data_IF_665653223080
#
_entry.id   IF_665653223080
#
_cell.length_a   1.000
_cell.length_b   1.000
_cell.length_c   1.000
_cell.angle_alpha   90.00
_cell.angle_beta   90.00
_cell.angle_gamma   90.00
#
_symmetry.space_group_name_H-M   'P 1'
#
loop_
_entity.id
_entity.type
_entity.pdbx_description
1 polymer ?
#
# COMPACT_ATOMS: atom_id res chain seq x y z
N UNK A 1 8.11 20.37 -18.18
CA UNK A 1 6.71 19.43 -17.79
C UNK A 1 6.53 18.05 -18.90
N UNK A 2 7.19 17.73 -18.21
CA UNK A 2 6.84 16.11 -19.05
C UNK A 2 5.91 15.46 -19.48
N UNK A 3 5.53 15.20 -20.73
CA UNK A 3 4.17 15.18 -21.38
C UNK A 3 3.42 13.24 -20.90
N UNK A 4 2.26 13.56 -20.61
CA UNK A 4 1.19 12.88 -20.03
C UNK A 4 1.02 11.83 -21.22
N UNK A 5 1.67 10.12 -20.87
CA UNK A 5 1.68 9.36 -21.48
C UNK A 5 0.44 8.78 -21.16
N UNK A 6 -0.47 8.08 -22.03
CA UNK A 6 -1.76 7.47 -21.59
C UNK A 6 -1.22 6.99 -20.62
N UNK A 7 -2.41 7.32 -19.78
CA UNK A 7 -2.19 6.84 -18.16
C UNK A 7 -3.12 5.57 -17.71
N UNK A 8 -3.25 4.51 -18.75
CA UNK A 8 -4.27 3.51 -18.71
C UNK A 8 -3.61 2.59 -19.48
N UNK A 9 -3.70 1.23 -18.75
CA UNK A 9 -3.22 -0.05 -19.58
C UNK A 9 -4.29 -0.87 -19.39
N UNK A 10 -4.40 -2.09 -20.26
CA UNK A 10 -5.31 -2.89 -20.08
C UNK A 10 -4.66 -4.72 -19.43
N UNK A 11 -5.03 -5.09 -18.33
CA UNK A 11 -5.28 -6.08 -17.88
C UNK A 11 -5.35 -6.88 -18.71
N UNK A 12 -4.44 -8.65 -18.28
CA UNK A 12 -4.88 -9.70 -19.53
C UNK A 12 -6.55 -10.38 -19.38
N UNK A 13 -7.31 -9.55 -18.38
CA UNK A 13 -8.74 -10.07 -17.99
C UNK A 13 -9.83 -8.89 -18.60
N UNK A 14 -8.93 -7.89 -19.35
CA UNK A 14 -9.48 -6.78 -19.80
C UNK A 14 -10.15 -5.43 -18.63
N UNK A 15 -9.76 -5.53 -17.74
CA UNK A 15 -9.71 -4.41 -16.87
C UNK A 15 -8.83 -3.29 -17.60
N UNK A 16 -9.46 -1.85 -17.13
CA UNK A 16 -8.57 -0.73 -17.16
C UNK A 16 -7.80 -0.22 -15.85
N UNK A 17 -6.87 -0.07 -16.21
CA UNK A 17 -5.93 0.77 -15.05
C UNK A 17 -5.84 1.95 -14.93
N UNK A 18 -5.60 2.99 -14.24
CA UNK A 18 -5.00 3.96 -14.55
C UNK A 18 -3.56 4.01 -13.26
N UNK A 19 -2.65 4.62 -14.28
CA UNK A 19 -1.28 4.78 -13.69
C UNK A 19 -0.83 5.83 -13.92
N UNK A 20 0.21 6.90 -13.16
CA UNK A 20 0.89 7.59 -13.01
C UNK A 20 2.82 7.05 -13.43
N UNK A 21 3.55 7.70 -14.53
CA UNK A 21 4.94 7.29 -14.27
C UNK A 21 5.61 8.35 -14.81
N UNK A 22 6.29 9.21 -13.53
CA UNK A 22 6.73 10.08 -13.59
C UNK A 22 8.66 9.77 -13.55
N UNK A 23 9.02 10.62 -14.36
CA UNK A 23 10.43 10.62 -14.63
C UNK A 23 11.19 9.15 -14.74
N UNK A 24 10.71 8.87 -16.25
CA UNK A 24 10.73 7.34 -16.70
C UNK A 24 12.13 7.25 -16.78
N UNK A 25 13.00 8.47 -16.71
CA UNK A 25 14.22 8.32 -17.38
C UNK A 25 15.47 8.47 -16.21
N UNK A 26 15.09 8.74 -14.96
CA UNK A 26 15.85 9.08 -13.49
C UNK A 26 16.19 7.30 -13.12
N UNK A 27 17.20 7.46 -12.08
CA UNK A 27 17.30 6.11 -11.09
C UNK A 27 16.22 5.11 -10.93
N UNK A 28 16.75 4.46 -10.53
CA UNK A 28 16.04 3.12 -9.80
C UNK A 28 14.74 3.38 -9.53
N UNK A 29 13.61 2.55 -9.90
CA UNK A 29 12.08 2.70 -9.82
C UNK A 29 11.84 1.90 -8.55
N UNK A 30 10.52 3.49 -8.04
CA UNK A 30 9.88 3.71 -6.76
C UNK A 30 8.37 3.05 -7.34
N UNK A 31 8.01 1.94 -6.61
CA UNK A 31 6.59 1.81 -6.97
C UNK A 31 5.96 1.60 -5.43
N UNK A 32 4.57 3.19 -5.94
CA UNK A 32 4.16 3.51 -4.35
C UNK A 32 2.34 3.20 -4.61
N UNK A 33 1.92 1.93 -3.54
CA UNK A 33 0.73 0.95 -3.98
C UNK A 33 -0.64 1.63 -2.79
N UNK A 34 -1.31 2.27 -3.20
CA UNK A 34 -2.04 2.47 -2.19
C UNK A 34 -2.84 1.35 -1.66
N UNK A 35 -3.29 2.25 -0.19
CA UNK A 35 -4.27 1.53 0.46
C UNK A 35 -5.86 0.83 0.40
N UNK A 36 -6.61 0.82 1.11
CA UNK A 36 -7.93 -0.02 0.70
C UNK A 36 -9.14 1.57 0.84
N UNK A 37 -9.69 1.34 -0.67
CA UNK A 37 -10.42 2.27 -1.40
C UNK A 37 -9.41 3.73 -1.70
N UNK A 38 -8.64 3.70 -1.26
CA UNK A 38 -7.38 4.72 -1.76
C UNK A 38 -7.04 5.08 -3.42
N UNK A 39 -6.22 6.29 -3.67
CA UNK A 39 -5.89 6.30 -4.80
C UNK A 39 -4.20 6.53 -4.79
N UNK A 40 -3.83 6.91 -6.04
CA UNK A 40 -2.62 7.53 -6.42
C UNK A 40 -2.24 8.86 -5.68
N UNK A 41 -3.59 9.28 -5.44
CA UNK A 41 -3.79 11.06 -5.20
C UNK A 41 -3.27 10.69 -3.31
N UNK A 42 -2.92 9.78 -2.31
CA UNK A 42 -2.43 10.18 -1.29
C UNK A 42 -0.98 9.89 -1.14
N UNK A 43 -0.39 9.76 -2.42
CA UNK A 43 0.94 9.70 -2.75
C UNK A 43 1.40 11.16 -3.05
N UNK A 44 0.37 12.83 -3.42
CA UNK A 44 0.55 13.88 -3.96
C UNK A 44 1.62 14.37 -3.09
N UNK A 45 1.90 14.72 -2.10
CA UNK A 45 2.98 15.14 -1.16
C UNK A 45 4.17 14.49 -1.78
N UNK A 46 4.36 13.06 -2.11
CA UNK A 46 5.45 12.55 -2.05
C UNK A 46 6.09 12.17 -3.60
N UNK A 47 5.46 12.09 -4.57
CA UNK A 47 5.54 11.85 -5.91
C UNK A 47 7.00 13.02 -6.57
N UNK A 48 6.36 14.08 -6.59
CA UNK A 48 7.47 15.23 -6.73
C UNK A 48 8.81 15.44 -5.66
N UNK A 49 8.95 15.08 -4.92
CA UNK A 49 10.17 14.83 -4.28
C UNK A 49 11.11 13.91 -4.60
N UNK A 50 10.49 12.61 -4.49
CA UNK A 50 10.82 11.31 -5.07
C UNK A 50 11.64 11.61 -6.51
N UNK A 51 10.63 11.82 -7.52
CA UNK A 51 10.64 11.93 -8.59
C UNK A 51 11.89 12.88 -9.19
N UNK A 52 12.15 13.82 -8.16
CA UNK A 52 13.42 14.32 -8.87
C UNK A 52 14.93 13.70 -8.84
N UNK A 53 15.04 12.35 -8.26
CA UNK A 53 15.93 11.41 -8.51
C UNK A 53 15.83 10.16 -9.17
N UNK A 54 14.72 9.56 -8.78
CA UNK A 54 14.51 8.11 -9.19
C UNK A 54 13.23 8.17 -10.08
N UNK A 55 12.48 7.04 -11.36
CA UNK A 55 11.24 6.77 -11.87
C UNK A 55 10.20 6.91 -10.58
N UNK A 56 9.44 7.19 -10.19
CA UNK A 56 7.85 7.01 -9.27
C UNK A 56 7.04 6.43 -10.37
N UNK A 57 6.38 5.31 -10.01
CA UNK A 57 4.79 4.71 -10.18
C UNK A 57 4.19 4.74 -9.49
N UNK A 58 3.11 4.92 -9.35
CA UNK A 58 1.73 4.56 -8.99
C UNK A 58 0.20 4.53 -9.54
N UNK A 59 -0.39 4.06 -8.88
CA UNK A 59 -1.12 3.39 -9.92
C UNK A 59 -2.90 3.27 -8.84
N UNK A 60 -3.83 3.60 -9.12
CA UNK A 60 -5.58 2.93 -8.80
C UNK A 60 -5.48 1.54 -9.02
N UNK A 61 -5.45 0.51 -7.82
CA UNK A 61 -5.90 -0.63 -7.86
C UNK A 61 -6.87 -1.06 -8.73
N UNK A 62 -8.16 -2.32 -9.14
CA UNK A 62 -8.95 -2.37 -9.90
C UNK A 62 -9.94 -2.05 -8.60
N UNK A 63 -10.89 -1.42 -9.86
CA UNK A 63 -12.40 -0.71 -8.77
C UNK A 63 -12.13 -0.11 -7.80
N UNK A 64 -11.06 0.68 -7.82
CA UNK A 64 -10.40 1.85 -7.32
C UNK A 64 -9.93 3.06 -7.72
N UNK A 65 -10.45 4.32 -7.70
CA UNK A 65 -9.86 5.58 -8.44
C UNK A 65 -10.37 5.70 -9.77
N UNK A 66 -9.92 5.99 -10.70
CA UNK A 66 -9.69 5.96 -12.30
C UNK A 66 -9.33 4.82 -12.94
N UNK A 67 -9.79 3.64 -12.23
CA UNK A 67 -9.37 2.34 -12.65
C UNK A 67 -10.77 1.67 -12.95
N UNK A 68 -10.85 1.20 -13.73
CA UNK A 68 -12.15 0.48 -14.06
C UNK A 68 -13.19 -0.59 -13.03
N UNK A 69 -14.15 -0.35 -13.33
CA UNK A 69 -14.84 -0.54 -11.94
C UNK A 69 -15.89 -2.61 -12.11
N UNK A 70 -15.04 -3.27 -12.92
CA UNK A 70 -15.31 -4.28 -13.22
C UNK A 70 -16.50 -5.10 -12.05
N UNK A 71 -16.70 -6.26 -12.24
CA UNK A 71 -17.97 -6.83 -11.25
C UNK A 71 -16.50 -8.12 -10.71
N UNK A 72 -15.79 -8.23 -11.44
CA UNK A 72 -14.78 -9.75 -10.64
C UNK A 72 -13.08 -9.37 -10.45
N UNK A 73 -12.38 -10.36 -9.82
CA UNK A 73 -11.55 -9.92 -9.72
C UNK A 73 -10.90 -8.85 -8.85
N UNK A 74 -11.56 -8.82 -7.34
CA UNK A 74 -11.31 -7.81 -6.34
C UNK A 74 -10.85 -8.94 -5.34
N UNK A 75 -9.83 -9.44 -5.83
CA UNK A 75 -8.80 -10.49 -4.60
C UNK A 75 -7.06 -10.05 -4.91
N UNK A 76 -6.46 -10.31 -3.41
CA UNK A 76 -5.28 -9.98 -3.17
C UNK A 76 -4.22 -10.22 -4.75
N UNK A 77 -4.39 -11.80 -4.95
CA UNK A 77 -3.93 -12.63 -5.78
C UNK A 77 -4.28 -12.13 -7.12
N UNK A 78 -5.20 -11.57 -7.46
CA UNK A 78 -5.56 -10.55 -8.91
C UNK A 78 -5.05 -9.29 -8.93
N UNK A 79 -5.19 -8.55 -8.04
CA UNK A 79 -4.28 -7.11 -7.58
C UNK A 79 -2.81 -7.42 -7.92
N UNK A 80 -2.25 -8.58 -6.87
CA UNK A 80 -0.61 -9.20 -7.64
C UNK A 80 -0.62 -9.36 -8.67
N UNK A 81 -0.86 -9.94 -9.56
CA UNK A 81 -0.93 -10.37 -10.88
C UNK A 81 -1.03 -8.64 -11.93
N UNK A 82 -2.10 -7.98 -11.37
CA UNK A 82 -2.28 -6.84 -11.67
C UNK A 82 -0.82 -5.90 -12.05
N UNK A 83 -0.30 -5.97 -10.45
CA UNK A 83 0.73 -5.21 -10.43
C UNK A 83 1.89 -5.78 -11.28
N UNK A 84 1.76 -7.32 -11.68
CA UNK A 84 3.21 -8.07 -12.74
C UNK A 84 2.83 -7.29 -13.80
N UNK A 85 1.53 -7.39 -14.23
CA UNK A 85 1.05 -6.75 -15.74
C UNK A 85 1.20 -5.19 -15.78
N UNK A 86 1.18 -4.80 -14.96
CA UNK A 86 1.78 -3.14 -15.05
C UNK A 86 3.68 -3.07 -15.15
N UNK A 87 4.14 -3.73 -14.28
CA UNK A 87 5.40 -3.61 -14.15
C UNK A 87 6.30 -4.12 -15.68
N UNK A 88 5.58 -5.54 -16.35
CA UNK A 88 5.66 -5.65 -17.23
C UNK A 88 5.05 -4.29 -18.67
N UNK A 89 3.55 -3.95 -18.78
CA UNK A 89 3.79 -3.11 -19.93
C UNK A 89 5.00 -1.93 -19.61
N UNK A 90 4.91 -1.20 -18.25
CA UNK A 90 6.23 -0.12 -18.43
C UNK A 90 7.43 -0.83 -18.45
N UNK A 91 8.09 -2.08 -18.51
CA UNK A 91 9.63 -2.60 -18.44
C UNK A 91 9.87 -1.95 -17.15
N UNK A 92 9.14 -2.04 -15.94
CA UNK A 92 10.22 -1.89 -15.00
C UNK A 92 11.11 -3.05 -14.44
N UNK A 93 12.22 -2.57 -13.84
CA UNK A 93 13.46 -3.59 -13.78
C UNK A 93 13.48 -2.87 -12.10
N UNK A 94 14.20 -3.73 -11.81
CA UNK A 94 14.72 -3.70 -10.31
C UNK A 94 13.86 -2.36 -9.30
N UNK A 95 13.08 -2.52 -9.10
CA UNK A 95 12.16 -1.50 -8.07
C UNK A 95 12.02 -1.63 -6.76
N UNK A 96 12.32 -0.87 -6.13
CA UNK A 96 11.22 -0.79 -4.85
C UNK A 96 9.95 -0.46 -5.00
N UNK A 97 9.68 -1.50 -4.32
CA UNK A 97 8.42 -1.70 -3.95
C UNK A 97 7.31 -1.38 -3.08
N UNK A 98 6.66 -0.42 -2.54
CA UNK A 98 6.41 0.13 -1.28
C UNK A 98 4.35 -0.36 -1.33
N UNK A 99 3.94 -0.72 -0.12
CA UNK A 99 2.49 -0.85 -0.41
C UNK A 99 2.35 -0.09 1.12
N UNK A 100 0.98 0.44 0.69
CA UNK A 100 0.93 1.05 1.93
C UNK A 100 -0.71 0.48 2.57
N UNK A 101 -1.10 0.71 3.85
CA UNK A 101 -2.10 -0.49 4.69
C UNK A 101 -2.73 -1.61 4.06
N UNK A 102 -3.73 -2.10 3.40
CA UNK A 102 -3.97 -2.63 2.64
C UNK A 102 -3.05 -3.62 1.29
N UNK A 103 -2.31 -2.83 1.10
CA UNK A 103 -1.17 -3.16 -0.13
C UNK A 103 -0.38 -3.51 0.31
N UNK A 104 -0.23 -3.71 1.40
CA UNK A 104 1.12 -4.52 2.21
C UNK A 104 0.43 -6.07 1.91
N UNK A 105 -0.40 -6.76 1.94
CA UNK A 105 -1.12 -7.81 1.75
C UNK A 105 -0.50 -8.25 -0.13
N UNK A 106 -0.67 -6.76 -0.62
CA UNK A 106 -0.20 -7.06 -1.74
C UNK A 106 1.31 -7.36 -2.61
N UNK A 107 1.88 -6.56 -1.78
CA UNK A 107 3.63 -6.82 -1.22
C UNK A 107 3.98 -8.03 -0.97
N UNK A 108 3.50 -8.65 0.03
CA UNK A 108 4.38 -9.88 0.59
C UNK A 108 3.34 -10.91 -0.61
N UNK A 109 2.25 -10.86 -0.74
CA UNK A 109 1.59 -12.22 -2.04
C UNK A 109 2.17 -11.49 -3.08
N UNK A 110 2.73 -10.56 -3.25
CA UNK A 110 3.25 -10.83 -4.73
C UNK A 110 4.41 -11.55 -4.78
N UNK A 111 5.40 -11.14 -3.40
CA UNK A 111 6.84 -12.27 -3.86
C UNK A 111 6.27 -13.17 -3.83
N UNK A 112 5.14 -14.35 -2.53
CA UNK A 112 5.05 -15.10 -2.54
C UNK A 112 4.68 -15.91 -4.19
N UNK A 113 3.73 -14.95 -4.92
CA UNK A 113 3.53 -15.40 -6.27
C UNK A 113 4.41 -15.20 -7.20
N UNK A 114 5.65 -14.56 -7.45
CA UNK A 114 6.57 -14.56 -8.41
C UNK A 114 7.81 -14.02 -8.12
N UNK A 115 8.01 -14.31 -6.81
CA UNK A 115 9.49 -14.05 -5.93
C UNK A 115 10.09 -12.82 -6.36
N UNK A 116 11.63 -12.15 -6.71
CA UNK A 116 12.07 -10.99 -6.84
C UNK A 116 11.56 -10.42 -8.14
N UNK A 117 10.78 -10.99 -9.10
CA UNK A 117 9.92 -10.43 -10.45
C UNK A 117 10.06 -9.20 -10.52
N UNK A 118 10.98 -8.13 -11.15
CA UNK A 118 10.97 -6.89 -11.18
C UNK A 118 11.12 -5.83 -10.04
N UNK A 119 11.56 -6.30 -9.16
CA UNK A 119 11.72 -6.07 -7.69
C UNK A 119 13.01 -6.60 -7.13
N UNK A 120 13.68 -5.29 -6.78
CA UNK A 120 14.96 -5.51 -6.02
C UNK A 120 14.53 -5.37 -4.32
N UNK A 121 13.79 -4.34 -3.85
CA UNK A 121 13.60 -4.51 -2.83
C UNK A 121 11.91 -4.04 -2.42
N UNK A 122 11.33 -4.80 -1.16
CA UNK A 122 10.25 -4.56 -0.56
C UNK A 122 9.86 -3.26 0.59
N UNK A 123 8.87 -2.55 0.75
CA UNK A 123 8.62 -1.86 1.81
C UNK A 123 7.13 -1.95 2.39
N UNK A 124 6.76 -1.64 3.54
CA UNK A 124 5.56 -2.18 4.16
C UNK A 124 5.47 -0.56 4.82
N UNK A 125 3.80 -0.05 4.79
CA UNK A 125 3.76 1.54 5.23
C UNK A 125 2.40 1.27 5.52
N UNK A 126 2.90 1.11 7.13
CA UNK A 126 1.56 1.03 8.39
C UNK A 126 0.43 -0.27 7.98
N UNK A 127 1.08 -1.09 7.31
CA UNK A 127 0.21 -2.43 6.97
C UNK A 127 -0.34 -3.53 8.17
N UNK A 128 -1.61 -3.27 8.07
CA UNK A 128 -2.36 -4.55 8.99
C UNK A 128 -2.30 -5.92 7.83
N UNK A 129 -1.33 -6.55 8.08
CA UNK A 129 -1.19 -7.75 7.56
C UNK A 129 -2.25 -8.94 7.85
N UNK A 130 -2.43 -9.21 9.21
CA UNK A 130 -3.64 -10.32 9.43
C UNK A 130 -4.59 -9.24 10.56
N UNK A 131 -5.22 -8.88 9.94
CA UNK A 131 -6.10 -7.69 10.87
C UNK A 131 -7.13 -8.54 11.85
N UNK A 132 -7.62 -9.79 11.65
CA UNK A 132 -8.45 -10.77 12.25
C UNK A 132 -7.62 -11.44 12.76
N UNK A 133 -6.50 -11.94 12.66
CA UNK A 133 -5.86 -12.94 13.39
C UNK A 133 -5.41 -13.30 14.73
N UNK A 134 -5.52 -13.80 15.48
CA UNK A 134 -5.27 -13.58 17.06
C UNK A 134 -3.95 -14.10 17.24
N UNK A 135 -3.34 -13.16 16.80
CA UNK A 135 -1.58 -13.77 16.99
C UNK A 135 -1.28 -12.28 17.80
N UNK A 136 0.34 -12.86 18.31
CA UNK A 136 0.82 -11.40 19.67
C UNK A 136 1.20 -10.22 19.09
N UNK A 137 1.36 -10.28 17.35
CA UNK A 137 1.91 -8.98 17.26
C UNK A 137 0.64 -8.32 16.38
N UNK A 138 -0.44 -8.46 16.68
CA UNK A 138 -1.57 -8.04 15.85
C UNK A 138 -2.39 -7.30 17.14
N UNK A 139 -2.82 -6.29 16.81
CA UNK A 139 -3.54 -4.80 17.76
C UNK A 139 -4.67 -4.24 17.29
N UNK A 140 -5.14 -5.05 16.09
CA UNK A 140 -6.06 -4.83 15.13
C UNK A 140 -7.32 -4.67 15.84
N UNK A 141 -8.45 -4.08 15.61
CA UNK A 141 -9.57 -4.07 16.30
C UNK A 141 -10.41 -5.22 15.81
N UNK A 142 -10.24 -5.99 14.76
CA UNK A 142 -10.63 -7.27 14.22
C UNK A 142 -10.14 -8.02 15.14
N UNK A 143 -9.10 -8.21 15.40
CA UNK A 143 -7.98 -9.22 15.85
C UNK A 143 -9.35 -10.50 17.03
N UNK A 144 -8.57 -11.69 16.76
CA UNK A 144 -9.74 -12.87 16.98
C UNK A 144 -11.20 -12.85 16.53
N UNK A 145 -10.79 -12.31 15.04
CA UNK A 145 -12.41 -12.97 14.18
C UNK A 145 -13.01 -12.28 14.50
N UNK A 146 -13.55 -11.05 15.30
CA UNK A 146 -14.40 -9.68 15.90
C UNK A 146 -15.55 -9.88 14.79
N UNK A 147 -16.52 -10.56 14.58
CA UNK A 147 -17.27 -10.79 13.01
C UNK A 147 -18.53 -10.19 13.17
N UNK A 148 -18.57 -9.69 14.68
CA UNK A 148 -19.82 -8.55 15.06
C UNK A 148 -19.21 -7.22 14.67
N UNK A 149 -18.04 -6.76 14.77
CA UNK A 149 -17.12 -5.54 14.18
C UNK A 149 -17.20 -5.39 12.73
N UNK A 150 -16.70 -6.69 11.72
CA UNK A 150 -16.87 -7.15 11.19
C UNK A 150 -17.95 -6.35 10.16
N UNK A 151 -19.25 -7.23 10.79
CA UNK A 151 -20.71 -7.10 10.01
C UNK A 151 -21.08 -5.67 10.18
N UNK A 152 -20.89 -5.01 11.33
CA UNK A 152 -21.00 -3.40 11.44
C UNK A 152 -20.15 -2.34 10.34
N UNK A 153 -18.99 -3.10 9.84
CA UNK A 153 -18.33 -2.02 8.83
C UNK A 153 -18.75 -2.64 7.99
N UNK A 154 -19.68 -3.41 7.43
CA UNK A 154 -20.28 -4.25 6.12
C UNK A 154 -21.50 -3.80 5.83
N UNK A 155 -22.26 -3.48 6.83
CA UNK A 155 -23.64 -2.90 6.91
C UNK A 155 -23.61 -1.54 6.61
N UNK A 156 -22.77 -1.00 7.38
CA UNK A 156 -22.12 1.25 7.24
C UNK A 156 -21.99 1.06 6.20
N UNK A 157 -20.94 0.33 4.98
CA UNK A 157 -20.69 0.59 3.97
C UNK A 157 -21.74 0.11 3.08
N UNK A 158 -22.41 -0.87 3.29
CA UNK A 158 -23.34 -0.95 2.25
C UNK A 158 -24.73 0.08 2.19
N UNK A 159 -24.90 0.66 3.33
CA UNK A 159 -26.23 1.26 4.07
C UNK A 159 -26.09 2.31 3.74
N UNK A 160 -24.91 2.98 3.76
CA UNK A 160 -24.01 4.51 3.61
C UNK A 160 -22.47 4.69 3.68
N UNK A 161 -22.56 4.53 2.31
CA UNK A 161 -20.73 4.14 1.61
C UNK A 161 -20.39 5.41 1.87
N UNK A 162 -20.98 6.69 1.71
CA UNK A 162 -20.15 8.08 2.12
C UNK A 162 -20.27 8.13 3.53
N UNK A 163 -20.70 7.65 4.34
CA UNK A 163 -20.83 8.13 5.94
C UNK A 163 -19.82 6.71 6.45
N UNK A 164 -19.58 5.76 6.15
CA UNK A 164 -18.99 4.80 6.27
C UNK A 164 -16.95 5.40 5.51
N UNK A 165 -17.33 5.69 4.62
CA UNK A 165 -15.64 6.68 4.24
C UNK A 165 -14.90 7.79 5.03
N UNK A 166 -16.04 8.27 5.18
CA UNK A 166 -15.61 9.62 6.23
C UNK A 166 -15.30 9.07 7.80
N UNK A 167 -15.99 8.08 8.19
CA UNK A 167 -15.89 7.58 9.65
C UNK A 167 -14.67 7.01 9.33
N UNK A 168 -13.79 6.18 7.90
CA UNK A 168 -12.57 5.37 8.00
C UNK A 168 -11.62 7.18 7.60
N UNK A 169 -12.09 7.60 6.85
CA UNK A 169 -11.00 9.03 6.84
C UNK A 169 -10.70 9.78 8.15
N UNK A 170 -11.62 9.84 9.02
CA UNK A 170 -11.47 10.29 10.63
C UNK A 170 -10.62 9.87 11.30
N UNK A 171 -10.73 8.32 11.17
CA UNK A 171 -9.26 7.41 11.47
C UNK A 171 -8.51 7.33 11.00
N UNK A 172 -7.90 7.67 10.27
CA UNK A 172 -7.21 7.78 9.17
C UNK A 172 -6.30 9.14 9.51
N UNK A 173 -7.13 10.22 9.81
CA UNK A 173 -6.54 11.56 10.12
C UNK A 173 -6.53 11.98 11.03
N UNK A 174 -7.01 10.80 11.96
CA UNK A 174 -7.20 11.10 13.55
C UNK A 174 -5.98 12.58 14.06
N UNK A 175 -6.39 13.45 14.42
CA UNK A 175 -5.74 14.42 15.16
C UNK A 175 -4.55 15.08 14.45
N UNK A 176 -4.91 15.45 13.32
CA UNK A 176 -4.04 16.25 12.26
C UNK A 176 -4.49 16.95 11.44
N UNK A 177 -5.43 16.97 10.39
CA UNK A 177 -6.03 17.75 9.82
C UNK A 177 -7.65 17.97 9.44
N UNK A 178 -8.90 18.23 9.77
CA UNK A 178 -10.30 18.10 9.64
C UNK A 178 -10.23 18.55 8.12
N UNK A 179 -9.30 19.40 7.52
CA UNK A 179 -9.73 19.70 5.86
C UNK A 179 -9.51 18.81 5.40
N UNK A 180 -8.78 17.60 5.75
CA UNK A 180 -8.52 16.22 4.73
C UNK A 180 -9.70 15.35 4.72
N UNK A 181 -10.28 15.67 5.70
CA UNK A 181 -10.99 14.47 5.79
C UNK A 181 -11.82 14.26 4.90
N UNK A 182 -12.86 15.83 4.50
CA UNK A 182 -13.71 15.93 3.26
C UNK A 182 -13.00 15.45 1.97
N UNK A 183 -11.94 15.40 1.79
CA UNK A 183 -10.88 15.37 0.92
C UNK A 183 -10.48 13.84 0.35
N UNK A 184 -10.09 13.05 1.76
CA UNK A 184 -9.68 11.78 1.40
C UNK A 184 -11.37 11.00 1.24
N UNK A 185 -12.59 11.37 1.87
CA UNK A 185 -13.77 10.65 1.65
C UNK A 185 -14.10 10.99 0.32
N UNK A 186 -13.96 12.31 -0.73
CA UNK A 186 -14.14 12.16 -1.82
C UNK A 186 -13.39 11.60 -2.67
N UNK A 187 -11.71 10.96 -2.29
CA UNK A 187 -11.07 10.22 -2.86
C UNK A 187 -11.79 8.52 -2.91
N UNK A 188 -12.30 8.37 -1.69
CA UNK A 188 -11.87 7.01 -1.42
C UNK A 188 -13.88 6.63 -2.20
N UNK A 189 -14.61 7.31 -2.49
CA UNK A 189 -15.91 7.57 -2.99
C UNK A 189 -16.00 7.22 -4.40
N UNK A 190 -15.12 7.47 -5.30
CA UNK A 190 -14.40 6.67 -6.44
C UNK A 190 -14.48 5.30 -6.36
N UNK A 191 -14.62 4.35 -5.11
CA UNK A 191 -14.46 2.95 -5.32
C UNK A 191 -15.90 2.70 -4.93
N UNK A 192 -16.47 1.90 -5.76
CA UNK A 192 -17.97 1.50 -5.60
C UNK A 192 -18.25 0.90 -4.01
N UNK A 193 -19.16 0.89 -3.14
CA UNK A 193 -19.38 0.13 -2.13
C UNK A 193 -19.26 -1.69 -2.38
N UNK A 194 -19.84 -2.18 -3.24
CA UNK A 194 -19.70 -3.63 -3.27
C UNK A 194 -18.42 -4.03 -3.29
N UNK A 195 -17.36 -3.38 -4.57
CA UNK A 195 -16.27 -3.16 -4.56
C UNK A 195 -15.27 -3.37 -3.39
N UNK A 196 -15.42 -2.26 -2.54
CA UNK A 196 -15.04 -2.15 -0.66
C UNK A 196 -15.31 -3.16 -0.30
N UNK A 197 -16.74 -3.59 -0.10
CA UNK A 197 -17.13 -4.94 0.82
C UNK A 197 -16.18 -6.37 0.14
N UNK A 198 -16.14 -6.55 -1.15
CA UNK A 198 -15.05 -7.30 -1.90
C UNK A 198 -13.60 -7.28 -1.50
N UNK A 199 -13.00 -6.23 -1.95
CA UNK A 199 -11.83 -6.46 -0.92
C UNK A 199 -11.46 -6.00 0.71
N UNK A 200 -12.62 -5.53 1.05
CA UNK A 200 -12.68 -5.83 2.78
C UNK A 200 -12.89 -7.19 3.25
N UNK A 201 -13.63 -7.85 2.81
CA UNK A 201 -13.77 -9.46 2.59
C UNK A 201 -12.85 -10.32 2.87
N UNK A 202 -11.79 -10.25 1.54
CA UNK A 202 -10.74 -10.36 0.86
C UNK A 202 -9.27 -10.24 2.18
N UNK A 203 -9.37 -9.35 2.62
CA UNK A 203 -8.38 -8.53 3.04
C UNK A 203 -8.16 -8.78 4.81
N UNK A 204 -9.52 -9.15 4.91
CA UNK A 204 -9.53 -10.04 6.47
C UNK A 204 -9.33 -11.34 7.10
N UNK A 205 -9.67 -12.15 5.71
CA UNK A 205 -9.59 -13.24 5.90
C UNK A 205 -7.68 -13.50 5.48
N UNK A 206 -7.30 -13.16 5.19
CA UNK A 206 -5.47 -13.43 4.88
C UNK A 206 -4.95 -12.84 6.34
N UNK A 207 -3.62 -13.78 6.02
CA UNK A 207 -2.36 -13.52 6.61
C UNK A 207 -1.24 -13.48 5.90
N UNK A 208 -0.70 -12.48 5.63
CA UNK A 208 -0.34 -11.96 5.08
C UNK A 208 1.85 -11.78 6.16
N UNK A 209 1.41 -11.64 6.84
CA UNK A 209 2.31 -11.45 8.09
C UNK A 209 3.28 -13.25 7.63
N UNK A 210 2.95 -14.65 8.00
CA UNK A 210 3.68 -15.49 7.41
C UNK A 210 4.11 -15.72 6.48
N UNK A 211 3.97 -14.64 5.34
CA UNK A 211 4.80 -14.54 3.78
C UNK A 211 5.84 -13.84 4.51
N UNK A 212 6.20 -12.81 5.15
CA UNK A 212 7.37 -11.90 5.51
C UNK A 212 8.49 -13.36 5.62
N UNK A 213 9.06 -14.44 5.92
CA UNK A 213 10.14 -15.19 6.17
C UNK A 213 10.00 -15.49 4.70
N UNK A 214 9.67 -15.72 3.60
CA UNK A 214 9.56 -16.19 2.34
C UNK A 214 10.65 -15.12 1.65
N UNK A 215 10.33 -14.16 1.72
CA UNK A 215 11.33 -12.48 1.52
C UNK A 215 12.67 -12.73 1.46
N UNK A 216 13.13 -12.84 0.56
CA UNK A 216 14.97 -12.58 0.19
C UNK A 216 15.62 -11.42 -0.55
N UNK A 217 14.67 -10.65 -0.56
CA UNK A 217 15.27 -9.24 -1.07
C UNK A 217 15.28 -8.23 0.44
N UNK A 218 15.84 -7.23 -0.17
CA UNK A 218 16.12 -6.14 1.59
C UNK A 218 14.14 -5.27 1.42
N UNK A 219 14.11 -5.07 2.65
CA UNK A 219 12.98 -4.80 2.79
C UNK A 219 13.20 -3.44 4.26
N UNK A 220 12.11 -2.48 3.97
CA UNK A 220 11.72 -1.97 4.56
C UNK A 220 10.63 -1.30 5.37
N UNK A 221 10.76 -0.97 6.89
CA UNK A 221 9.30 -0.79 7.58
C UNK A 221 9.25 0.77 8.03
N UNK A 222 7.86 1.19 7.73
CA UNK A 222 7.13 2.57 7.88
C UNK A 222 6.07 1.98 8.98
N UNK A 223 6.03 2.94 10.22
CA UNK A 223 4.84 2.68 11.22
C UNK A 223 4.62 3.80 12.16
N UNK A 224 3.59 3.79 12.30
CA UNK A 224 2.93 5.05 13.34
C UNK A 224 1.91 4.67 14.35
N UNK A 225 1.41 5.00 15.31
CA UNK A 225 0.34 4.51 15.94
C UNK A 225 -0.64 5.43 15.79
N UNK A 226 -2.10 4.44 15.57
CA UNK A 226 -2.85 5.32 15.43
C UNK A 226 -4.33 4.52 15.19
N UNK A 227 -5.40 4.96 15.08
CA UNK A 227 -6.67 4.36 15.15
C UNK A 227 -7.01 3.13 14.32
N UNK A 228 -6.18 3.45 12.68
CA UNK A 228 -5.90 2.37 12.25
C UNK A 228 -5.27 0.73 12.41
N UNK A 229 -4.15 1.62 13.04
CA UNK A 229 -3.05 0.60 13.26
C UNK A 229 -2.28 1.02 14.53
N UNK A 230 -3.18 0.58 15.65
CA UNK A 230 -2.72 0.65 17.06
C UNK A 230 -1.76 0.82 17.62
N UNK A 231 -0.25 -0.11 16.64
CA UNK A 231 0.51 -0.64 17.29
C UNK A 231 1.70 -0.87 15.99
N UNK A 232 1.34 0.54 15.14
CA UNK A 232 2.11 0.33 14.05
C UNK A 232 3.43 0.83 14.04
N UNK A 233 4.17 1.40 15.44
CA UNK A 233 5.63 1.45 15.23
C UNK A 233 5.76 -0.09 15.70
N UNK A 234 5.75 -0.87 17.00
CA UNK A 234 6.17 -2.03 17.37
C UNK A 234 6.25 -2.76 15.72
N UNK A 235 5.55 -2.59 14.78
CA UNK A 235 4.94 -3.45 13.81
C UNK A 235 6.33 -3.17 13.20
N UNK A 236 6.62 -2.52 12.55
CA UNK A 236 7.52 -1.42 11.90
C UNK A 236 9.27 -1.90 12.49
N UNK A 237 9.26 -2.03 14.21
CA UNK A 237 10.29 -1.89 14.55
C UNK A 237 10.75 -3.18 15.07
N UNK A 238 9.61 -4.23 15.21
CA UNK A 238 10.07 -5.52 15.98
C UNK A 238 9.58 -6.09 14.92
N UNK A 239 8.35 -6.57 15.19
CA UNK A 239 7.18 -7.53 14.40
C UNK A 239 7.85 -7.60 13.10
N UNK A 240 7.77 -7.13 12.14
CA UNK A 240 8.07 -7.18 10.35
C UNK A 240 9.62 -7.56 10.46
N UNK A 241 10.34 -7.07 11.26
CA UNK A 241 11.72 -7.31 11.48
C UNK A 241 11.97 -8.86 11.61
N UNK A 242 11.11 -8.94 12.43
CA UNK A 242 11.05 -10.90 13.01
C UNK A 242 10.91 -11.76 12.06
N UNK A 243 9.69 -11.00 11.64
CA UNK A 243 9.31 -11.86 10.27
C UNK A 243 9.97 -12.49 9.10
N UNK A 244 10.76 -10.78 8.79
CA UNK A 244 11.45 -11.16 7.39
C UNK A 244 12.72 -11.81 7.98
N UNK A 245 12.68 -12.32 8.54
CA UNK A 245 14.26 -13.24 8.92
C UNK A 245 14.97 -13.81 7.99
N UNK A 246 14.82 -13.81 6.79
CA UNK A 246 15.69 -14.01 5.72
C UNK A 246 16.10 -12.91 4.86
N UNK A 247 15.30 -11.69 5.00
CA UNK A 247 15.32 -10.67 4.16
C UNK A 247 17.17 -10.06 4.65
N UNK A 248 18.02 -10.13 3.36
CA UNK A 248 19.60 -10.01 3.93
C UNK A 248 19.31 -8.51 4.44
N UNK A 249 18.94 -7.44 4.10
CA UNK A 249 18.92 -6.43 4.97
C UNK A 249 17.13 -5.39 5.16
N UNK A 250 17.13 -5.13 6.16
CA UNK A 250 16.10 -4.85 6.69
C UNK A 250 16.23 -3.26 7.49
N UNK A 251 15.53 -2.02 7.04
CA UNK A 251 15.66 -0.89 7.95
C UNK A 251 13.97 -1.02 8.56
N UNK A 252 13.86 0.13 10.01
CA UNK A 252 12.67 0.35 10.37
C UNK A 252 12.51 1.76 10.75
N UNK A 253 11.17 2.31 10.12
CA UNK A 253 11.42 3.73 10.61
C UNK A 253 10.25 3.98 10.95
N UNK A 254 10.08 4.45 12.81
CA UNK A 254 8.61 4.84 13.14
C UNK A 254 8.76 5.95 13.31
N UNK A 255 6.95 6.11 13.36
CA UNK A 255 6.93 7.44 13.51
C UNK A 255 6.02 8.41 14.66
N UNK A 256 6.43 8.89 15.26
CA UNK A 256 5.87 9.80 16.24
C UNK A 256 4.65 10.27 16.14
N UNK A 257 3.71 10.62 15.12
CA UNK A 257 2.90 11.49 14.89
C UNK A 257 2.89 11.28 13.52
N UNK A 258 0.90 11.40 13.06
CA UNK A 258 0.74 10.81 11.53
C UNK A 258 -0.21 10.16 11.32
N UNK A 259 0.20 9.08 12.39
CA UNK A 259 -1.42 8.20 12.62
C UNK A 259 -1.02 7.35 11.03
N UNK A 260 -2.18 6.41 10.80
CA UNK A 260 -1.88 5.99 9.21
C UNK A 260 -1.52 6.41 7.63
N UNK A 261 -1.62 7.78 8.46
CA UNK A 261 -1.13 8.71 6.81
C UNK A 261 -0.02 9.78 6.94
N UNK A 262 1.42 9.21 7.92
CA UNK A 262 2.14 9.83 8.09
C UNK A 262 3.40 9.98 7.07
N UNK A 263 2.92 9.43 6.32
CA UNK A 263 3.94 9.62 4.95
C UNK A 263 3.19 10.74 3.68
N UNK A 264 2.21 11.15 4.11
CA UNK A 264 1.18 12.11 3.50
C UNK A 264 1.22 13.36 4.24
N UNK A 265 1.77 13.46 5.31
CA UNK A 265 1.08 14.72 6.27
C UNK A 265 2.54 14.74 6.79
N UNK A 266 3.89 14.24 7.13
CA UNK A 266 4.71 14.21 7.28
C UNK A 266 5.56 14.06 5.83
N UNK A 267 5.77 14.38 4.37
CA UNK A 267 6.02 13.69 3.51
C UNK A 267 7.35 13.94 3.56
N UNK A 268 8.05 15.34 4.22
CA UNK A 268 9.31 15.36 3.62
C UNK A 268 10.52 14.32 4.62
N UNK A 269 9.95 14.08 5.78
CA UNK A 269 10.75 12.89 6.95
C UNK A 269 10.76 11.73 5.40
N UNK A 270 8.74 10.92 5.72
CA UNK A 270 8.63 9.98 5.18
C UNK A 270 10.20 9.93 3.37
N UNK A 271 10.00 10.82 2.36
CA UNK A 271 10.60 10.90 1.41
C UNK A 271 12.29 10.80 1.76
N UNK A 272 12.48 11.39 2.84
CA UNK A 272 14.16 11.86 2.74
C UNK A 272 14.39 9.90 3.74
N UNK A 273 13.46 9.22 4.47
CA UNK A 273 14.07 8.05 5.19
C UNK A 273 13.80 6.87 3.76
N UNK A 274 12.86 7.22 3.03
CA UNK A 274 12.30 6.27 1.66
C UNK A 274 14.24 6.36 1.02
N UNK A 275 14.35 7.63 0.31
CA UNK A 275 15.24 7.75 -0.32
C UNK A 275 16.93 7.40 0.13
N UNK A 276 17.39 7.62 1.56
CA UNK A 276 18.26 6.77 2.23
C UNK A 276 18.18 5.44 1.83
N UNK A 277 17.02 4.85 2.08
CA UNK A 277 16.82 3.15 1.76
C UNK A 277 17.02 3.13 0.42
N UNK A 278 16.38 3.78 -0.08
CA UNK A 278 16.89 3.09 -1.92
C UNK A 278 18.19 3.29 -2.41
N UNK A 279 19.02 4.21 -1.76
CA UNK A 279 20.06 4.67 -2.09
C UNK A 279 21.14 3.81 -1.24
N UNK A 280 21.09 3.09 -0.58
CA UNK A 280 21.62 2.67 0.36
C UNK A 280 21.41 0.89 -0.71
N UNK A 281 20.30 0.97 -1.21
CA UNK A 281 20.23 -0.82 -1.89
C UNK A 281 21.10 -0.14 -3.22
N UNK A 282 21.15 0.57 -3.92
CA UNK A 282 21.41 0.98 -5.18
C UNK A 282 23.60 0.76 -5.10
N UNK A 283 23.24 1.59 -3.81
CA UNK A 283 24.70 1.26 -3.60
C UNK A 283 25.55 0.19 -3.55
N UNK A 284 24.68 -0.98 -2.73
CA UNK A 284 25.19 -2.61 -1.67
C UNK A 284 24.81 -3.64 -2.34
N UNK A 285 23.35 -3.15 -3.11
CA UNK A 285 22.80 -4.82 -3.46
C UNK A 285 22.96 -4.38 -5.12
N UNK A 286 23.78 -5.02 -6.26
CA UNK A 286 23.84 -4.47 -7.08
C UNK A 286 22.90 -5.24 -8.46
N UNK A 287 22.28 -4.41 -9.27
CA UNK A 287 21.30 -5.42 -10.40
C UNK A 287 21.60 -6.97 -10.32
N UNK A 288 20.84 -7.83 -10.05
CA UNK A 288 21.05 -9.03 -10.37
C UNK A 288 20.56 -9.07 -11.92
#
# INVERSE_FOLDING_TARGET
MAGNRNNYFRTSDDAILYFEDHSPEKGSPIVLVPGFCCTTRFFENNVDALAQEHRVITFDPRGQGSSSKGLQGHTIARNCLDIKELLDHLDVRGATMLGWSMAGQFIVKYFDMFGAYRVKALGLIDCPLGAAWDEPWNAHSLKGFNMDLFNSHMIMCYNDVAGYYNFFAHMMYEGIDDSKIDWATQEMLKTPAWISFAIYSELVMQNGFELLEKIDVPMVFFGANGAVTANGKELAEKWYPEGAKNSPYTESYPFEHGGHVFFHCYSDEFNRKLLQFVDHIDEHCPKK
#
